data_IF_644612664798
#
_entry.id   IF_644612664798
#
_cell.length_a   1.000
_cell.length_b   1.000
_cell.length_c   1.000
_cell.angle_alpha   90.00
_cell.angle_beta   90.00
_cell.angle_gamma   90.00
#
_symmetry.space_group_name_H-M   'P 1'
#
loop_
_entity.id
_entity.type
_entity.pdbx_description
1 polymer ?
#
# COMPACT_ATOMS: atom_id res chain seq x y z
N UNK A 1 14.34 -21.79 -3.56
CA UNK A 1 12.97 -21.33 -3.58
C UNK A 1 12.96 -21.30 -2.08
N UNK A 2 12.99 -20.62 -1.42
CA UNK A 2 12.43 -20.36 0.25
C UNK A 2 10.47 -20.55 0.34
N UNK A 3 9.81 -21.55 0.56
CA UNK A 3 8.95 -22.24 0.60
C UNK A 3 8.00 -21.80 1.98
N UNK A 4 7.85 -20.05 1.71
CA UNK A 4 7.18 -19.77 3.26
C UNK A 4 5.99 -20.34 3.42
N UNK A 5 5.84 -20.71 4.56
CA UNK A 5 4.64 -21.90 5.26
C UNK A 5 3.33 -20.74 5.58
N UNK A 6 2.15 -21.57 5.23
CA UNK A 6 1.51 -20.71 5.76
C UNK A 6 1.64 -20.47 7.38
N UNK A 7 1.69 -19.34 8.46
CA UNK A 7 1.75 -18.86 9.06
C UNK A 7 0.19 -19.19 10.22
N UNK A 8 -0.85 -19.75 9.65
CA UNK A 8 -1.79 -20.35 10.25
C UNK A 8 -2.02 -22.00 10.12
N UNK A 9 -1.30 -22.60 9.59
CA UNK A 9 -1.24 -23.59 9.15
C UNK A 9 0.46 -23.76 8.53
N UNK A 10 0.74 -24.87 9.83
CA UNK A 10 2.74 -25.02 9.40
C UNK A 10 2.73 -26.15 8.46
N UNK A 11 1.85 -27.13 7.99
CA UNK A 11 1.60 -27.92 6.49
C UNK A 11 1.15 -27.32 5.65
N UNK A 12 0.95 -25.98 5.34
CA UNK A 12 0.54 -26.03 3.85
C UNK A 12 1.50 -24.52 3.50
N UNK A 13 2.02 -24.88 1.76
CA UNK A 13 2.49 -23.56 1.94
C UNK A 13 1.84 -22.55 1.76
N UNK A 14 2.61 -20.82 1.95
CA UNK A 14 2.05 -19.82 1.66
C UNK A 14 1.83 -19.71 0.48
N UNK A 15 0.43 -19.29 -0.33
CA UNK A 15 0.39 -19.02 -1.64
C UNK A 15 -0.04 -17.16 -1.76
N UNK A 16 0.22 -16.30 -0.51
CA UNK A 16 -0.62 -15.03 -0.91
C UNK A 16 0.16 -14.54 0.69
N UNK A 17 0.31 -13.20 0.44
CA UNK A 17 0.48 -11.99 1.88
C UNK A 17 -1.03 -11.36 2.10
N UNK A 18 -1.03 -11.11 2.87
CA UNK A 18 -2.15 -10.52 3.56
C UNK A 18 -2.43 -8.72 3.65
N UNK A 19 -2.26 -7.89 3.02
CA UNK A 19 -2.25 -6.47 2.37
C UNK A 19 -2.02 -5.50 4.20
N UNK A 20 -2.89 -6.29 4.94
CA UNK A 20 -3.23 -5.87 6.15
C UNK A 20 -1.93 -5.63 7.19
N UNK A 21 -1.53 -7.07 7.55
CA UNK A 21 -0.71 -7.39 8.53
C UNK A 21 0.73 -8.22 8.45
N UNK A 22 0.82 -8.24 6.32
CA UNK A 22 2.07 -9.06 6.15
C UNK A 22 2.02 -10.41 6.19
N UNK A 23 1.10 -11.14 6.87
CA UNK A 23 1.41 -12.34 7.05
C UNK A 23 1.37 -13.08 5.75
N UNK A 24 2.22 -14.05 5.49
CA UNK A 24 2.24 -14.82 4.68
C UNK A 24 0.97 -16.42 4.83
N UNK A 25 -0.31 -16.03 3.91
CA UNK A 25 -0.71 -17.34 4.25
C UNK A 25 -1.21 -18.16 2.93
N UNK A 26 -1.73 -19.12 3.17
CA UNK A 26 -2.25 -19.72 2.58
C UNK A 26 -3.79 -19.62 1.25
N UNK A 27 -3.67 -20.57 0.87
CA UNK A 27 -5.60 -20.39 0.03
C UNK A 27 -6.63 -19.86 0.80
N UNK A 28 -6.87 -21.42 1.38
CA UNK A 28 -7.77 -21.15 2.66
C UNK A 28 -7.75 -20.29 3.67
N UNK A 29 -6.64 -19.30 3.71
CA UNK A 29 -6.56 -18.47 4.84
C UNK A 29 -6.67 -16.64 4.34
N UNK A 30 -6.67 -16.83 2.53
CA UNK A 30 -6.57 -15.86 1.89
C UNK A 30 -8.06 -15.58 1.65
N UNK A 31 -8.19 -13.90 1.65
CA UNK A 31 -9.70 -13.59 1.27
C UNK A 31 -8.97 -12.63 -0.01
N UNK A 32 -9.05 -13.25 -1.54
CA UNK A 32 -8.39 -12.76 -2.61
C UNK A 32 -9.14 -11.56 -2.79
N UNK A 33 -10.51 -10.82 -2.64
CA UNK A 33 -11.25 -9.78 -3.16
C UNK A 33 -11.00 -8.66 -2.12
N UNK A 34 -10.22 -9.17 -0.84
CA UNK A 34 -9.79 -7.84 -0.12
C UNK A 34 -8.03 -8.08 -0.06
N UNK A 35 -7.39 -9.14 -0.61
CA UNK A 35 -5.84 -9.38 -0.17
C UNK A 35 -5.54 -9.68 1.05
N UNK A 36 -6.62 -9.95 1.96
CA UNK A 36 -6.71 -9.70 3.89
C UNK A 36 -6.61 -11.43 4.42
N UNK A 37 -5.98 -11.57 5.10
CA UNK A 37 -6.34 -12.66 5.73
C UNK A 37 -7.46 -13.30 6.69
N UNK A 38 -8.17 -14.02 6.54
CA UNK A 38 -9.69 -14.42 7.13
C UNK A 38 -9.41 -14.45 9.08
N UNK A 39 -8.11 -14.66 9.27
CA UNK A 39 -7.85 -15.15 10.91
C UNK A 39 -6.79 -14.32 11.12
N UNK A 40 -6.95 -13.73 12.44
CA UNK A 40 -6.37 -13.42 13.19
C UNK A 40 -4.35 -12.21 12.81
N UNK A 41 -5.60 -11.27 12.44
CA UNK A 41 -5.05 -10.12 11.47
C UNK A 41 -4.11 -9.35 13.08
N UNK A 42 -2.99 -9.02 13.03
CA UNK A 42 -2.31 -8.28 14.16
C UNK A 42 -1.98 -9.10 15.44
N UNK A 43 -2.23 -10.34 15.67
CA UNK A 43 -1.69 -10.98 16.81
C UNK A 43 -0.35 -11.62 16.71
N UNK A 44 0.15 -11.37 15.59
CA UNK A 44 1.86 -11.48 15.51
C UNK A 44 2.82 -10.38 14.98
N UNK A 45 3.74 -10.21 15.85
CA UNK A 45 4.83 -8.73 15.09
C UNK A 45 4.97 -9.53 13.95
N UNK A 46 5.38 -8.66 13.15
CA UNK A 46 5.65 -8.93 11.57
C UNK A 46 7.33 -10.18 11.37
N UNK A 47 6.63 -10.76 10.81
CA UNK A 47 7.88 -11.50 9.99
C UNK A 47 9.46 -10.60 10.49
N UNK A 48 10.03 -11.15 11.18
CA UNK A 48 11.70 -11.09 10.61
C UNK A 48 12.45 -11.39 9.80
N UNK A 49 12.59 -10.36 8.53
CA UNK A 49 12.87 -10.30 7.37
C UNK A 49 11.97 -10.31 6.51
N UNK A 50 10.56 -10.08 6.37
CA UNK A 50 9.90 -9.77 5.13
C UNK A 50 9.90 -8.20 5.11
N UNK A 51 9.92 -8.06 3.72
CA UNK A 51 9.25 -6.44 3.64
C UNK A 51 8.25 -5.76 3.79
N UNK A 52 8.14 -5.36 5.45
CA UNK A 52 7.00 -4.70 5.47
C UNK A 52 6.71 -3.60 4.29
N UNK A 53 5.34 -3.57 3.77
CA UNK A 53 5.21 -2.82 2.95
C UNK A 53 5.33 -0.94 3.90
N UNK A 54 6.50 -1.14 3.83
CA UNK A 54 6.60 0.15 4.55
C UNK A 54 6.21 2.06 3.64
N UNK A 55 4.91 1.59 3.90
CA UNK A 55 4.00 2.73 3.42
C UNK A 55 5.13 4.25 3.66
N UNK A 56 5.99 4.29 3.11
CA UNK A 56 7.24 5.58 3.58
C UNK A 56 6.17 6.98 3.52
N UNK A 57 5.78 7.16 4.71
CA UNK A 57 5.05 8.15 5.31
C UNK A 57 5.35 9.54 4.53
N UNK A 58 7.24 10.07 4.03
CA UNK A 58 7.63 10.43 3.92
C UNK A 58 7.50 11.11 2.22
N UNK A 59 7.18 9.63 1.29
CA UNK A 59 7.09 9.79 -0.13
C UNK A 59 5.46 10.36 -0.05
N UNK A 60 4.68 9.95 1.01
CA UNK A 60 2.63 10.52 0.74
C UNK A 60 2.98 11.85 0.89
N UNK A 61 3.52 12.53 2.36
CA UNK A 61 4.22 13.90 2.21
C UNK A 61 4.59 14.84 1.43
N UNK A 62 5.55 13.89 1.01
CA UNK A 62 6.21 14.71 -0.67
C UNK A 62 5.11 14.45 -1.79
N UNK A 63 4.62 13.79 -2.03
CA UNK A 63 4.03 13.40 -2.95
C UNK A 63 2.64 14.28 -3.03
N UNK A 64 2.10 14.78 -1.97
CA UNK A 64 1.13 15.43 -1.16
C UNK A 64 1.49 17.12 -1.97
N UNK A 65 2.78 17.43 -1.46
CA UNK A 65 3.06 19.07 -1.05
C UNK A 65 3.50 18.93 -2.82
N UNK A 66 4.18 17.80 -3.72
CA UNK A 66 4.33 18.12 -4.99
C UNK A 66 3.04 18.47 -6.18
N UNK A 67 1.74 17.89 -5.26
CA UNK A 67 0.41 17.76 -5.98
C UNK A 67 0.01 19.36 -6.21
N UNK A 68 0.15 19.51 -4.69
CA UNK A 68 -0.86 21.23 -4.21
C UNK A 68 -0.15 22.24 -4.70
N UNK A 69 1.44 22.12 -4.96
CA UNK A 69 2.34 23.14 -5.74
C UNK A 69 1.75 23.13 -7.26
N UNK A 70 1.98 22.07 -7.27
CA UNK A 70 1.56 21.99 -9.68
C UNK A 70 0.26 22.60 -9.52
N UNK A 71 -0.88 21.93 -8.61
CA UNK A 71 -1.91 22.50 -9.19
C UNK A 71 -2.07 23.73 -8.97
N UNK A 72 -1.76 24.60 -7.69
CA UNK A 72 -1.60 25.82 -7.38
C UNK A 72 -1.37 26.52 -8.78
N UNK A 73 -0.01 26.15 -9.08
CA UNK A 73 0.88 27.00 -10.28
C UNK A 73 -0.13 27.00 -11.06
N UNK A 74 -0.84 25.22 -11.59
CA UNK A 74 -1.45 25.46 -13.05
C UNK A 74 -2.53 26.31 -12.90
N UNK A 75 -3.60 26.26 -11.74
CA UNK A 75 -4.32 27.47 -11.53
C UNK A 75 -3.93 28.71 -12.14
N UNK A 76 -3.23 29.29 -11.17
CA UNK A 76 -2.88 30.76 -11.10
C UNK A 76 -2.45 31.04 -12.80
N UNK A 77 -1.87 29.90 -13.53
CA UNK A 77 -0.97 30.25 -14.93
C UNK A 77 -2.52 30.39 -15.93
N UNK A 78 -2.87 29.52 -15.90
CA UNK A 78 -4.96 29.35 -16.26
C UNK A 78 -5.60 30.48 -15.93
N UNK A 79 -5.53 31.36 -14.87
CA UNK A 79 -6.33 32.45 -14.56
C UNK A 79 -5.89 33.64 -15.20
N UNK A 80 -4.54 33.97 -14.97
CA UNK A 80 -3.68 34.53 -15.78
C UNK A 80 -3.63 34.84 -17.22
N UNK A 81 -3.95 33.65 -17.55
CA UNK A 81 -3.82 33.17 -19.00
C UNK A 81 -5.50 33.65 -19.84
N UNK A 82 -6.58 33.35 -19.25
CA UNK A 82 -7.63 33.62 -19.78
C UNK A 82 -7.90 35.16 -19.44
N UNK A 83 -7.31 35.74 -18.72
CA UNK A 83 -7.29 37.20 -18.21
C UNK A 83 -6.34 37.92 -19.56
N UNK A 84 -5.36 37.55 -19.59
CA UNK A 84 -4.25 38.21 -21.00
C UNK A 84 -5.44 38.02 -22.60
N UNK A 85 -6.04 36.70 -22.57
CA UNK A 85 -6.32 36.52 -23.40
C UNK A 85 -7.97 36.82 -23.79
N UNK A 86 -8.76 37.12 -22.87
CA UNK A 86 -9.42 37.77 -22.22
C UNK A 86 -9.68 39.71 -22.55
N UNK A 87 -8.41 40.06 -22.85
CA UNK A 87 -8.20 41.58 -23.01
C UNK A 87 -7.81 41.65 -24.54
#
# INVERSE_FOLDING_TARGET
>A
MEFYRCMNHSERAAVAQCTRCGKPVCDECHIPETGRCRYRCGEMPPAPGMPGRSRNIWVTVIVSILAILGGLTLLLLAICGTILFSY
#
